data_IF_107169963029
#
_entry.id   IF_107169963029
#
_cell.length_a   1.000
_cell.length_b   1.000
_cell.length_c   1.000
_cell.angle_alpha   90.00
_cell.angle_beta   90.00
_cell.angle_gamma   90.00
#
_symmetry.space_group_name_H-M   'P 1'
#
loop_
_entity.id
_entity.type
_entity.pdbx_description
1 polymer ?
#
# COMPACT_ATOMS: atom_id res chain seq x y z
N UNK A 1 -2.18 -14.19 -15.17
CA UNK A 1 -2.14 -13.80 -13.81
C UNK A 1 -3.35 -14.43 -11.99
N UNK A 2 -3.16 -14.67 -11.28
CA UNK A 2 -4.10 -15.10 -10.71
C UNK A 2 -5.15 -14.10 -10.20
N UNK A 3 -6.08 -13.59 -9.77
CA UNK A 3 -6.57 -12.89 -8.80
C UNK A 3 -6.03 -12.30 -7.71
N UNK A 4 -6.11 -13.11 -6.90
CA UNK A 4 -4.95 -13.35 -5.80
C UNK A 4 -3.67 -12.41 -6.28
N UNK A 5 -2.88 -12.88 -6.44
CA UNK A 5 -1.70 -12.32 -7.54
C UNK A 5 -1.66 -10.88 -7.74
N UNK A 6 -2.60 -10.75 -8.54
CA UNK A 6 -2.84 -9.28 -8.82
C UNK A 6 -3.52 -8.26 -8.31
N UNK A 7 -3.89 -8.77 -7.34
CA UNK A 7 -4.72 -8.11 -5.80
C UNK A 7 -3.38 -7.54 -4.72
N UNK A 8 -2.50 -8.91 -4.59
CA UNK A 8 -1.55 -8.59 -3.65
C UNK A 8 -0.69 -7.74 -4.59
N UNK A 9 -0.30 -7.58 -6.09
CA UNK A 9 0.69 -6.93 -6.27
C UNK A 9 0.51 -5.59 -6.58
N UNK A 10 -0.85 -5.32 -6.98
CA UNK A 10 -2.17 -4.11 -6.59
C UNK A 10 -1.93 -2.97 -5.53
N UNK A 11 -1.70 -4.13 -4.22
CA UNK A 11 -1.73 -3.28 -2.92
C UNK A 11 0.16 -3.02 -2.36
N UNK A 12 0.75 -4.26 -2.85
CA UNK A 12 1.93 -4.35 -2.86
C UNK A 12 2.88 -2.79 -3.62
N UNK A 13 2.34 -2.28 -4.77
CA UNK A 13 2.92 -1.27 -5.75
C UNK A 13 2.22 0.24 -5.55
N UNK A 14 1.07 -0.19 -5.28
CA UNK A 14 0.44 1.17 -4.29
C UNK A 14 1.23 1.68 -3.25
N UNK A 15 1.58 0.66 -2.15
CA UNK A 15 2.32 0.63 -1.03
C UNK A 15 3.82 0.95 -1.29
N UNK A 16 4.64 0.66 -2.20
CA UNK A 16 5.80 0.78 -2.62
C UNK A 16 6.30 2.21 -3.25
N UNK A 17 4.91 2.38 -4.51
CA UNK A 17 5.37 3.63 -5.29
C UNK A 17 4.90 4.74 -4.60
N UNK A 18 3.91 4.84 -3.83
CA UNK A 18 3.44 6.03 -3.53
C UNK A 18 3.70 6.09 -1.97
N UNK A 19 4.13 4.67 -0.79
CA UNK A 19 4.49 4.88 0.36
C UNK A 19 2.69 5.12 0.96
N UNK A 20 1.69 4.49 0.25
CA UNK A 20 0.27 4.05 0.93
C UNK A 20 0.07 3.28 2.11
N UNK A 21 -0.17 3.72 2.70
CA UNK A 21 -0.57 3.19 3.92
C UNK A 21 -2.03 2.14 3.65
N UNK A 22 -1.39 1.00 4.42
CA UNK A 22 -3.06 0.04 3.63
C UNK A 22 -4.43 0.31 4.46
N UNK A 23 -4.46 2.08 5.32
CA UNK A 23 -5.82 2.31 5.44
C UNK A 23 -5.84 3.33 4.64
N UNK A 24 -5.15 3.79 3.77
CA UNK A 24 -5.04 4.79 3.27
C UNK A 24 -5.75 4.07 1.59
N UNK A 25 -5.22 2.65 1.57
CA UNK A 25 -5.51 2.28 0.70
C UNK A 25 -6.93 1.58 0.54
N UNK A 26 -7.24 1.13 1.58
CA UNK A 26 -8.67 0.98 1.97
C UNK A 26 -9.47 2.02 1.50
N UNK A 27 -9.26 3.14 1.82
CA UNK A 27 -10.20 4.51 1.19
C UNK A 27 -10.05 4.68 0.23
N UNK A 28 -9.40 4.66 -0.94
CA UNK A 28 -9.31 4.93 -2.03
C UNK A 28 -10.60 4.45 -2.41
N UNK A 29 -11.46 5.90 -3.30
CA UNK A 29 -12.66 5.83 -3.98
C UNK A 29 -12.51 5.36 -5.33
N UNK A 30 -12.66 4.55 -5.90
CA UNK A 30 -12.43 4.05 -7.01
C UNK A 30 -13.50 4.41 -8.08
N UNK A 31 -14.91 5.08 -7.65
CA UNK A 31 -15.46 5.82 -8.35
C UNK A 31 -15.03 7.15 -8.71
N UNK A 32 -13.60 7.40 -8.35
CA UNK A 32 -13.09 8.84 -9.03
C UNK A 32 -11.96 8.41 -9.24
N UNK A 33 -11.34 7.41 -9.30
CA UNK A 33 -9.99 6.93 -9.79
C UNK A 33 -10.42 7.29 -11.67
N UNK A 34 -8.90 8.20 -12.13
CA UNK A 34 -8.71 8.50 -12.98
C UNK A 34 -8.05 7.58 -13.84
N UNK A 35 -7.75 6.52 -14.89
CA UNK A 35 -6.43 6.08 -15.60
C UNK A 35 -6.60 7.08 -17.16
N UNK A 36 -5.34 7.74 -17.30
CA UNK A 36 -4.87 8.45 -18.60
C UNK A 36 -3.56 7.45 -18.96
N UNK A 37 -3.19 7.64 -19.98
CA UNK A 37 -2.33 6.97 -21.11
C UNK A 37 -1.31 7.16 -19.80
N UNK A 38 -0.96 7.92 -19.28
CA UNK A 38 0.41 8.18 -18.39
C UNK A 38 0.50 8.22 -17.16
N UNK A 39 -0.76 8.24 -16.52
CA UNK A 39 -1.24 8.55 -15.28
C UNK A 39 -1.92 7.74 -14.48
N UNK A 40 -1.86 7.09 -13.23
CA UNK A 40 -3.25 7.11 -12.65
C UNK A 40 -3.47 7.76 -11.46
N UNK A 41 -4.79 8.35 -11.59
CA UNK A 41 -5.10 9.37 -10.52
C UNK A 41 -6.11 8.44 -9.50
N UNK A 42 -5.84 8.43 -8.21
CA UNK A 42 -6.78 7.77 -6.68
C UNK A 42 -6.82 9.15 -5.99
N UNK A 43 -8.42 8.69 -5.51
CA UNK A 43 -8.90 9.84 -4.68
C UNK A 43 -8.77 8.74 -3.13
N UNK A 44 -7.92 9.39 -2.48
CA UNK A 44 -7.57 8.69 -0.69
C UNK A 44 -9.19 9.57 0.14
N UNK A 45 -10.45 9.28 0.05
CA UNK A 45 -11.35 10.14 1.28
C UNK A 45 -10.67 9.79 3.12
N UNK A 46 -10.65 10.95 3.49
CA UNK A 46 -10.12 10.92 4.78
C UNK A 46 -8.75 10.19 5.20
N UNK A 47 -8.08 10.66 4.72
CA UNK A 47 -6.71 10.18 5.26
C UNK A 47 -6.40 10.56 6.62
N UNK A 48 -5.73 9.69 7.38
CA UNK A 48 -5.16 10.24 8.58
C UNK A 48 -5.07 11.26 8.58
N UNK A 49 -4.05 11.91 8.26
CA UNK A 49 -3.83 13.27 7.88
C UNK A 49 -5.01 14.37 8.01
N UNK A 50 -4.71 15.26 8.84
CA UNK A 50 -5.96 16.61 8.71
C UNK A 50 -5.26 17.40 8.24
N UNK A 51 -5.31 18.62 7.30
CA UNK A 51 -5.38 19.85 7.51
C UNK A 51 -5.86 20.83 8.17
N UNK A 52 -5.63 21.80 8.80
CA UNK A 52 -6.53 22.45 9.59
C UNK A 52 -7.75 21.49 10.40
N UNK A 53 -7.97 20.46 10.73
CA UNK A 53 -8.47 19.65 11.44
C UNK A 53 -9.62 18.93 10.74
N UNK A 54 -9.59 19.45 9.51
CA UNK A 54 -11.07 18.85 8.42
C UNK A 54 -10.15 17.58 7.40
N UNK A 55 -11.49 16.87 7.64
CA UNK A 55 -10.65 15.55 6.62
C UNK A 55 -10.83 15.93 5.13
N UNK A 56 -9.61 15.71 4.32
CA UNK A 56 -9.21 16.17 2.94
C UNK A 56 -9.52 15.39 2.50
N UNK A 57 -10.05 15.17 0.99
CA UNK A 57 -9.74 14.17 0.00
C UNK A 57 -8.52 14.06 -0.57
N UNK A 58 -7.66 13.44 -0.86
CA UNK A 58 -6.22 13.62 -0.94
C UNK A 58 -6.02 12.61 -2.10
N UNK A 59 -5.50 13.68 -3.05
CA UNK A 59 -5.39 12.92 -4.60
C UNK A 59 -3.90 12.27 -4.63
N UNK A 60 -3.96 11.43 -5.29
CA UNK A 60 -2.76 10.71 -5.50
C UNK A 60 -2.48 10.57 -7.13
N UNK A 61 -1.49 11.38 -7.95
CA UNK A 61 -1.14 10.76 -9.18
C UNK A 61 0.07 10.22 -9.91
N UNK A 62 0.21 8.97 -10.26
CA UNK A 62 1.31 7.87 -10.50
C UNK A 62 1.93 8.37 -11.67
N UNK A 63 2.59 8.23 -12.40
CA UNK A 63 3.50 8.72 -13.47
C UNK A 63 4.13 7.33 -13.79
N UNK A 64 4.14 7.30 -15.09
CA UNK A 64 4.63 5.92 -15.90
C UNK A 64 6.83 6.21 -15.65
N UNK A 65 6.82 6.94 -15.02
CA UNK A 65 8.23 7.52 -15.56
C UNK A 65 9.17 6.77 -14.94
N UNK A 66 9.78 5.65 -15.29
CA UNK A 66 11.13 4.88 -15.15
C UNK A 66 11.16 3.47 -15.57
N UNK A 67 9.93 2.44 -15.16
CA UNK A 67 10.23 1.43 -15.34
C UNK A 67 8.74 0.80 -15.49
N UNK A 68 8.73 0.21 -16.76
CA UNK A 68 7.33 -0.76 -16.88
C UNK A 68 7.06 -1.89 -16.26
N UNK A 69 7.96 -2.56 -15.76
CA UNK A 69 7.74 -4.21 -14.84
C UNK A 69 7.16 -3.21 -13.20
N UNK A 70 7.13 -2.13 -12.65
CA UNK A 70 6.63 -1.34 -11.73
C UNK A 70 5.58 -0.64 -11.53
N UNK A 71 4.73 -0.57 -12.81
CA UNK A 71 4.00 0.56 -13.03
C UNK A 71 2.30 0.07 -12.84
N UNK A 72 2.31 1.22 -11.50
CA UNK A 72 1.00 0.69 -11.08
C UNK A 72 -0.70 0.56 -11.83
N UNK A 73 -0.32 1.45 -12.65
CA UNK A 73 -1.51 1.94 -14.00
C UNK A 73 -2.10 0.52 -14.77
N UNK A 74 -1.02 -0.04 -15.08
CA UNK A 74 -0.85 -1.39 -15.97
C UNK A 74 -1.60 -2.48 -14.82
N UNK A 75 -0.92 -2.56 -13.87
CA UNK A 75 -1.55 -3.63 -12.89
C UNK A 75 -3.40 -3.28 -12.31
N UNK A 76 -3.26 -1.60 -11.95
CA UNK A 76 -4.84 -1.13 -11.91
C UNK A 76 -5.92 -1.71 -12.77
N UNK A 77 -5.35 -1.32 -14.12
CA UNK A 77 -6.05 -1.66 -15.70
C UNK A 77 -6.88 -3.20 -15.72
N UNK A 78 -5.27 -4.23 -15.31
CA UNK A 78 -5.55 -5.49 -15.41
C UNK A 78 -6.61 -6.28 -13.91
N UNK A 79 -6.18 -5.75 -13.23
CA UNK A 79 -7.45 -5.73 -11.95
C UNK A 79 -8.61 -5.00 -12.41
N UNK A 80 -9.25 -4.14 -12.80
CA UNK A 80 -10.14 -3.76 -13.03
C UNK A 80 -10.89 -4.68 -13.73
N UNK A 81 -10.39 -4.73 -14.92
CA UNK A 81 -10.59 -6.32 -16.06
C UNK A 81 -11.07 -7.51 -15.73
N UNK A 82 -11.06 -7.75 -14.36
CA UNK A 82 -11.63 -8.95 -13.43
C UNK A 82 -12.67 -8.56 -12.73
N UNK A 83 -12.79 -7.86 -12.47
CA UNK A 83 -13.90 -6.99 -12.29
C UNK A 83 -15.43 -6.00 -12.75
N UNK A 84 -15.16 -6.05 -14.07
CA UNK A 84 -15.81 -5.22 -15.25
C UNK A 84 -17.25 -5.74 -15.62
N UNK A 85 -17.97 -6.96 -15.50
CA UNK A 85 -19.33 -7.39 -15.21
C UNK A 85 -20.13 -8.23 -13.88
N UNK A 86 -19.28 -7.18 -12.67
CA UNK A 86 -19.47 -7.01 -11.12
C UNK A 86 -20.23 -5.73 -11.17
N UNK A 87 -21.54 -5.76 -10.59
CA UNK A 87 -21.72 -4.48 -10.11
C UNK A 87 -21.13 -3.49 -9.00
N UNK A 88 -20.92 -2.70 -9.18
CA UNK A 88 -20.15 -1.31 -7.96
C UNK A 88 -20.24 -1.74 -6.70
N UNK A 89 -19.30 -1.80 -6.11
CA UNK A 89 -19.13 -1.85 -4.55
C UNK A 89 -19.58 -1.11 -4.02
N UNK A 90 -20.33 -0.63 -2.96
CA UNK A 90 -20.24 0.49 -2.11
C UNK A 90 -20.82 0.51 -1.03
N UNK A 91 -19.70 0.42 -0.16
CA UNK A 91 -19.61 0.98 1.15
C UNK A 91 -19.44 2.23 2.01
N UNK A 92 -20.33 2.46 3.34
CA UNK A 92 -19.95 3.33 4.26
C UNK A 92 -18.48 3.59 4.40
N UNK A 93 -18.15 4.71 4.87
CA UNK A 93 -16.72 5.20 5.07
C UNK A 93 -16.53 4.68 6.46
N UNK A 94 -15.45 3.70 6.81
CA UNK A 94 -15.57 3.43 8.36
C UNK A 94 -14.95 3.93 9.49
N UNK A 95 -14.39 5.30 8.90
CA UNK A 95 -14.77 6.44 10.37
C UNK A 95 -15.70 7.58 10.16
N UNK A 96 -16.13 8.04 8.64
CA UNK A 96 -17.15 8.92 8.40
C UNK A 96 -18.54 8.21 7.67
N UNK A 97 -19.59 7.90 8.71
CA UNK A 97 -20.51 7.29 8.06
C UNK A 97 -21.44 7.64 7.36
N UNK A 98 -20.91 9.32 7.70
CA UNK A 98 -22.51 10.04 6.34
C UNK A 98 -21.40 10.01 4.93
N UNK A 99 -20.39 9.88 4.87
CA UNK A 99 -19.81 9.25 3.31
C UNK A 99 -19.68 7.75 3.21
N UNK A 100 -20.12 7.57 1.72
CA UNK A 100 -19.89 6.25 1.05
C UNK A 100 -19.32 6.26 -0.67
N UNK A 101 -18.45 5.29 -0.47
CA UNK A 101 -17.53 5.37 -2.00
C UNK A 101 -17.47 4.04 -2.38
N UNK A 102 -16.86 3.79 -3.38
CA UNK A 102 -16.79 2.59 -4.44
C UNK A 102 -14.94 1.83 -3.53
N UNK A 103 -15.08 1.07 -3.06
CA UNK A 103 -13.56 0.81 -2.62
C UNK A 103 -12.64 -0.13 -3.69
N UNK A 104 -12.27 0.31 -3.63
CA UNK A 104 -10.85 -0.23 -4.52
C UNK A 104 -10.68 -1.63 -4.59
N UNK A 105 -10.27 -2.13 -3.51
CA UNK A 105 -9.69 -3.43 -3.15
C UNK A 105 -11.16 -4.54 -2.67
N UNK A 106 -11.11 -5.20 -3.69
CA UNK A 106 -12.50 -6.43 -2.82
C UNK A 106 -11.94 -7.42 -2.64
N UNK A 107 -12.25 -8.48 -2.42
CA UNK A 107 -11.95 -9.51 -1.25
C UNK A 107 -12.04 -10.83 -2.54
N UNK A 108 -10.54 -11.45 -2.33
CA UNK A 108 -10.52 -12.59 -3.50
C UNK A 108 -11.46 -13.82 -3.65
N UNK A 109 -11.96 -14.16 -2.50
CA UNK A 109 -12.69 -15.52 -2.55
C UNK A 109 -14.49 -14.70 -2.57
N UNK A 110 -14.64 -13.39 -2.19
CA UNK A 110 -15.86 -13.06 -2.15
C UNK A 110 -15.61 -11.32 -2.68
N UNK A 111 -15.86 -11.56 -3.85
CA UNK A 111 -15.84 -10.51 -4.22
C UNK A 111 -17.20 -8.92 -4.47
N UNK A 112 -17.93 -9.24 -3.38
CA UNK A 112 -19.48 -8.50 -3.60
C UNK A 112 -18.96 -7.41 -1.79
N UNK A 113 -17.93 -8.40 -1.39
CA UNK A 113 -16.85 -7.49 -0.02
C UNK A 113 -15.38 -7.25 -0.54
N UNK A 114 -15.61 -6.13 0.25
CA UNK A 114 -14.36 -5.00 0.36
C UNK A 114 -13.54 -5.68 1.20
N UNK A 115 -12.14 -5.48 1.36
CA UNK A 115 -10.98 -5.97 2.29
C UNK A 115 -10.82 -4.58 3.26
N UNK A 116 -10.67 -4.75 4.32
CA UNK A 116 -10.24 -3.91 5.37
C UNK A 116 -8.31 -3.61 5.35
N UNK A 117 -8.12 -3.04 5.97
CA UNK A 117 -6.66 -2.49 6.34
C UNK A 117 -5.50 -3.68 6.53
N UNK A 118 -6.54 -4.41 7.52
CA UNK A 118 -5.37 -5.39 7.81
C UNK A 118 -5.17 -6.38 7.12
N UNK A 119 -6.15 -6.92 6.03
CA UNK A 119 -5.57 -7.78 4.69
C UNK A 119 -5.03 -7.40 3.10
N UNK A 120 -5.08 -5.76 3.53
CA UNK A 120 -4.04 -5.06 2.50
C UNK A 120 -3.17 -5.44 3.43
N UNK A 121 -2.93 -5.38 4.49
CA UNK A 121 -0.90 -5.55 4.97
C UNK A 121 -1.17 -6.64 4.87
N UNK A 122 -1.24 -8.01 4.96
CA UNK A 122 -1.42 -9.43 4.61
C UNK A 122 -0.70 -9.32 3.34
N UNK A 123 -1.81 -8.87 2.15
CA UNK A 123 -1.03 -8.90 0.68
C UNK A 123 0.02 -8.19 0.50
N UNK A 124 0.64 -7.17 1.32
CA UNK A 124 1.72 -6.33 0.94
C UNK A 124 2.79 -7.31 1.35
N UNK A 125 2.75 -7.69 3.05
CA UNK A 125 3.67 -8.98 3.48
C UNK A 125 3.80 -9.76 2.65
N UNK A 126 2.96 -10.80 2.20
CA UNK A 126 3.24 -12.08 0.82
C UNK A 126 3.66 -11.59 -0.05
N UNK A 127 3.85 -10.22 -0.53
CA UNK A 127 4.94 -9.92 -1.35
C UNK A 127 6.13 -9.82 -1.23
N UNK A 128 6.43 -9.09 0.14
CA UNK A 128 7.54 -8.79 0.15
C UNK A 128 8.45 -10.31 1.07
N UNK A 129 7.67 -10.99 1.24
CA UNK A 129 8.54 -12.30 1.86
C UNK A 129 8.90 -12.86 1.15
N UNK A 130 7.83 -12.78 -0.54
CA UNK A 130 8.50 -13.31 -1.69
C UNK A 130 9.77 -12.93 -1.92
N UNK A 131 10.10 -11.64 -1.89
CA UNK A 131 11.10 -10.83 -2.27
C UNK A 131 12.36 -11.22 -1.81
N UNK A 132 12.31 -11.22 -0.21
CA UNK A 132 13.25 -11.69 0.75
C UNK A 132 13.82 -12.93 0.42
N UNK A 133 12.60 -13.79 0.20
CA UNK A 133 13.23 -15.27 0.28
C UNK A 133 14.17 -15.28 -0.82
N UNK A 134 13.99 -15.01 -1.96
CA UNK A 134 15.07 -15.28 -3.63
C UNK A 134 16.26 -14.45 -3.21
N UNK A 135 16.68 -13.57 -2.04
CA UNK A 135 17.63 -13.17 -1.96
C UNK A 135 17.87 -14.29 -0.07
N UNK A 136 18.73 -15.16 -0.49
CA UNK A 136 19.76 -16.20 0.00
C UNK A 136 20.78 -15.48 0.85
N UNK A 137 20.64 -15.42 1.96
CA UNK A 137 21.73 -14.97 3.11
C UNK A 137 22.81 -15.98 2.79
N UNK A 138 23.41 -16.40 1.97
CA UNK A 138 24.47 -16.51 1.70
C UNK A 138 25.79 -15.64 2.06
N UNK A 139 26.07 -16.62 3.50
CA UNK A 139 27.79 -15.67 3.65
C UNK A 139 27.63 -14.76 4.89
N UNK A 140 26.72 -14.56 5.66
CA UNK A 140 27.33 -13.65 6.94
C UNK A 140 26.62 -14.71 8.37
N UNK A 141 27.42 -15.47 8.42
CA UNK A 141 26.68 -16.33 9.79
C UNK A 141 28.18 -17.01 10.22
N UNK A 142 28.95 -16.55 10.53
CA UNK A 142 29.93 -17.18 11.54
C UNK A 142 31.29 -16.34 11.94
N UNK A 143 31.49 -14.87 12.11
CA UNK A 143 32.33 -14.12 13.16
C UNK A 143 31.27 -13.37 14.15
N UNK A 144 31.65 -13.26 15.61
CA UNK A 144 31.06 -13.13 16.29
C UNK A 144 31.38 -11.45 17.10
N UNK A 145 29.84 -10.99 16.35
CA UNK A 145 29.70 -9.50 17.60
C UNK A 145 29.65 -9.89 18.62
N UNK A 146 30.62 -9.84 19.39
CA UNK A 146 31.05 -9.96 21.05
C UNK A 146 30.16 -8.19 21.13
N UNK A 147 29.22 -7.90 22.04
CA UNK A 147 28.69 -6.44 22.25
C UNK A 147 29.34 -5.90 23.63
N UNK A 148 30.67 -5.21 23.12
CA UNK A 148 31.39 -4.60 23.87
C UNK A 148 30.72 -3.20 24.43
N UNK A 149 29.58 -3.61 25.10
CA UNK A 149 29.17 -1.91 25.72
C UNK A 149 30.00 -1.77 26.80
N UNK A 150 31.37 -0.39 26.22
CA UNK A 150 31.61 -0.50 27.13
C UNK A 150 31.23 0.76 28.45
N UNK A 151 31.12 1.37 29.12
CA UNK A 151 30.93 2.52 30.25
C UNK A 151 31.61 3.13 29.95
N UNK A 152 31.45 3.97 29.16
CA UNK A 152 31.83 5.41 29.01
C UNK A 152 31.53 6.07 30.38
N UNK A 153 32.66 6.23 31.37
CA UNK A 153 32.71 6.84 32.25
C UNK A 153 32.72 8.68 32.44
N UNK A 154 32.20 9.77 33.36
CA UNK A 154 31.67 10.91 33.61
C UNK A 154 32.72 12.43 32.94
N UNK A 155 34.15 11.29 32.89
CA UNK A 155 35.36 12.60 32.57
C UNK A 155 35.91 12.72 31.13
N UNK A 156 35.08 11.70 30.78
CA UNK A 156 35.22 12.31 28.79
C UNK A 156 34.66 13.62 28.39
N UNK A 157 33.60 13.98 29.10
CA UNK A 157 33.04 15.19 28.41
C UNK A 157 33.39 16.89 29.43
N UNK A 158 34.98 16.86 28.96
CA UNK A 158 35.68 18.14 29.66
C UNK A 158 35.05 19.40 29.54
N UNK A 159 34.56 19.84 30.56
CA UNK A 159 33.94 20.92 31.18
C UNK A 159 35.31 21.41 31.78
N UNK A 160 36.02 22.49 30.99
CA UNK A 160 37.54 22.56 31.99
C UNK A 160 38.35 23.81 31.01
#
# INVERSE_FOLDING_TARGET
MSLLRLTQNLCFLLGITWFLRPSDIERINDGKALVSANTLRLVILAPKEKRSGRPIEKCVVISVDSNPSLYPAACYQAYKECFIYLPPLIRQHPRLPQFSYVPLVRNVTDSDKCIGSERISNHIKSVLNLATTTASPTSLRNQGYQSTCGRINESDFGWG
#
